data_IF_460161276465
#
_entry.id   IF_460161276465
#
_cell.length_a   1.000
_cell.length_b   1.000
_cell.length_c   1.000
_cell.angle_alpha   90.00
_cell.angle_beta   90.00
_cell.angle_gamma   90.00
#
_symmetry.space_group_name_H-M   'P 1'
#
loop_
_entity.id
_entity.type
_entity.pdbx_description
1 polymer ?
#
# COMPACT_ATOMS: atom_id res chain seq x y z
N UNK A 1 11.44 -7.76 31.47
CA UNK A 1 10.42 -7.46 30.56
C UNK A 1 11.19 -8.64 29.16
N UNK A 2 10.14 -9.61 29.60
CA UNK A 2 10.52 -10.70 28.41
C UNK A 2 10.40 -9.84 27.16
N UNK A 3 11.12 -9.60 26.10
CA UNK A 3 10.18 -8.80 25.08
C UNK A 3 10.14 -10.17 23.98
N UNK A 4 8.62 -9.67 24.10
CA UNK A 4 7.54 -10.55 22.98
C UNK A 4 8.13 -10.79 22.02
N UNK A 5 8.17 -12.08 21.80
CA UNK A 5 8.18 -12.40 19.50
C UNK A 5 7.53 -11.09 18.77
N UNK A 6 8.36 -10.56 17.94
CA UNK A 6 7.75 -9.70 17.29
C UNK A 6 7.19 -10.63 15.83
N UNK A 7 5.69 -10.73 15.78
CA UNK A 7 4.98 -11.11 14.48
C UNK A 7 4.53 -9.69 13.51
N UNK A 8 6.05 -9.94 12.36
CA UNK A 8 5.51 -9.38 11.36
C UNK A 8 4.53 -10.19 10.19
N UNK A 9 3.87 -9.07 9.08
CA UNK A 9 3.37 -9.83 8.07
C UNK A 9 3.30 -8.68 7.39
N UNK A 10 2.68 -9.04 5.32
CA UNK A 10 2.57 -8.23 4.65
C UNK A 10 1.02 -8.42 3.70
N UNK A 11 0.93 -7.69 2.75
CA UNK A 11 -0.36 -8.15 2.24
C UNK A 11 0.62 -7.68 0.59
N UNK A 12 0.19 -9.26 0.08
CA UNK A 12 0.18 -8.92 -1.48
C UNK A 12 -0.48 -8.10 -2.37
N UNK A 13 0.54 -7.05 -3.47
CA UNK A 13 -0.45 -5.95 -3.55
C UNK A 13 0.46 -5.56 -5.03
N UNK A 14 0.97 -6.59 -5.25
CA UNK A 14 1.48 -6.49 -6.98
C UNK A 14 0.31 -5.62 -7.95
N UNK A 15 0.49 -4.64 -8.36
CA UNK A 15 -0.04 -4.15 -9.70
C UNK A 15 0.89 -3.86 -10.98
N UNK A 16 0.79 -5.40 -11.52
CA UNK A 16 1.40 -5.90 -12.51
C UNK A 16 1.12 -5.16 -14.24
N UNK A 17 1.83 -4.77 -14.96
CA UNK A 17 1.37 -4.50 -16.23
C UNK A 17 2.04 -5.63 -17.32
N UNK A 18 0.88 -6.22 -17.69
CA UNK A 18 1.18 -7.44 -18.82
C UNK A 18 0.88 -7.32 -20.20
N UNK A 19 1.79 -6.74 -20.74
CA UNK A 19 1.38 -6.15 -21.83
C UNK A 19 -0.21 -5.28 -22.33
N UNK A 20 -0.95 -6.00 -22.57
CA UNK A 20 -2.22 -5.01 -22.94
C UNK A 20 -3.06 -5.31 -21.51
N UNK A 21 -2.61 -6.19 -20.68
CA UNK A 21 -3.27 -6.51 -19.29
C UNK A 21 -2.59 -5.66 -18.42
N UNK A 22 -3.35 -5.41 -17.27
CA UNK A 22 -3.01 -5.48 -16.02
C UNK A 22 -3.76 -6.30 -15.05
N UNK A 23 -2.69 -6.77 -13.89
CA UNK A 23 -3.38 -7.62 -13.17
C UNK A 23 -3.29 -6.98 -11.85
N UNK A 24 -4.29 -7.10 -10.92
CA UNK A 24 -4.39 -6.31 -9.53
C UNK A 24 -4.58 -7.54 -8.39
N UNK A 25 -3.07 -7.65 -7.31
CA UNK A 25 -3.32 -8.64 -6.84
C UNK A 25 -4.25 -8.13 -5.21
N UNK A 26 -4.61 -6.68 -4.94
CA UNK A 26 -5.55 -6.94 -4.16
C UNK A 26 -6.89 -6.89 -4.41
N UNK A 27 -7.17 -7.06 -5.97
CA UNK A 27 -8.68 -7.01 -6.14
C UNK A 27 -8.52 -8.81 -6.19
N UNK A 28 -7.34 -9.34 -7.03
CA UNK A 28 -7.64 -10.65 -7.37
C UNK A 28 -7.85 -11.53 -5.59
N UNK A 29 -7.04 -10.71 -4.79
CA UNK A 29 -7.44 -11.64 -3.13
C UNK A 29 -8.85 -11.19 -2.61
N UNK A 30 -9.23 -10.20 -3.45
CA UNK A 30 -10.89 -9.62 -2.52
C UNK A 30 -10.15 -8.99 -2.08
N UNK A 31 -8.49 -8.36 -1.14
CA UNK A 31 -8.35 -7.61 -0.26
C UNK A 31 -8.97 -6.32 -0.01
N UNK A 32 -9.15 -5.58 -1.27
CA UNK A 32 -9.96 -4.35 -1.82
C UNK A 32 -10.73 -3.96 -1.43
N UNK A 33 -11.56 -4.92 -1.51
CA UNK A 33 -13.26 -4.53 -0.99
C UNK A 33 -12.96 -5.16 0.60
N UNK A 34 -12.32 -6.14 0.68
CA UNK A 34 -13.01 -7.18 2.24
C UNK A 34 -12.20 -5.73 3.45
N UNK A 35 -12.76 -4.97 3.98
CA UNK A 35 -11.84 -4.49 5.02
C UNK A 35 -11.90 -5.54 6.02
N UNK A 36 -12.41 -6.08 6.45
CA UNK A 36 -12.38 -7.15 7.81
C UNK A 36 -11.37 -7.93 7.76
N UNK A 37 -10.33 -7.95 6.71
CA UNK A 37 -9.34 -8.54 6.61
C UNK A 37 -8.17 -8.08 7.38
N UNK A 38 -7.80 -6.68 7.98
CA UNK A 38 -6.93 -6.46 8.62
C UNK A 38 -7.56 -6.33 10.77
N UNK A 39 -9.24 -7.15 10.97
CA UNK A 39 -8.97 -7.60 12.01
C UNK A 39 -8.47 -9.04 11.91
N UNK A 40 -8.54 -9.92 10.87
CA UNK A 40 -8.59 -11.24 10.97
C UNK A 40 -6.84 -10.82 10.85
N UNK A 41 -6.03 -10.10 10.35
CA UNK A 41 -4.44 -9.76 10.48
C UNK A 41 -4.25 -9.64 12.03
N UNK A 42 -4.82 -9.06 12.62
CA UNK A 42 -4.56 -8.52 14.07
C UNK A 42 -4.79 -10.16 15.28
N UNK A 43 -5.80 -10.63 15.26
CA UNK A 43 -5.84 -11.99 15.58
C UNK A 43 -5.05 -12.75 15.46
N UNK A 44 -4.40 -12.40 14.53
CA UNK A 44 -2.90 -14.06 14.08
C UNK A 44 -1.81 -13.34 14.71
N UNK A 45 -1.90 -12.14 15.97
CA UNK A 45 -1.17 -11.37 16.21
C UNK A 45 -0.03 -10.96 15.92
N UNK A 46 -0.45 -10.21 14.34
CA UNK A 46 0.77 -9.78 14.10
C UNK A 46 0.53 -8.05 14.52
N UNK A 47 1.39 -7.62 14.75
CA UNK A 47 1.91 -6.25 15.15
C UNK A 47 2.54 -5.21 14.68
N UNK A 48 3.01 -6.11 13.37
CA UNK A 48 3.46 -4.73 12.67
C UNK A 48 3.17 -5.15 11.04
N UNK A 49 3.30 -4.65 10.12
CA UNK A 49 1.99 -5.09 8.67
C UNK A 49 2.40 -4.17 7.40
N UNK A 50 4.00 -4.40 6.44
CA UNK A 50 3.66 -3.98 5.51
C UNK A 50 2.85 -3.74 4.70
N UNK A 51 2.56 -2.83 4.20
CA UNK A 51 0.81 -1.92 3.81
C UNK A 51 0.95 -1.28 2.64
N UNK A 52 -0.12 -1.44 1.97
CA UNK A 52 0.12 -0.60 0.27
C UNK A 52 -0.03 0.54 0.89
N UNK A 53 0.34 1.70 0.29
CA UNK A 53 -0.52 3.05 -0.18
C UNK A 53 0.25 3.15 -1.40
N UNK A 54 0.08 2.59 -2.36
CA UNK A 54 0.60 2.45 -3.60
C UNK A 54 0.59 3.59 -4.72
N UNK A 55 1.66 4.16 -4.83
CA UNK A 55 1.44 5.71 -5.91
C UNK A 55 0.43 5.20 -7.17
N UNK A 56 0.39 4.26 -7.66
CA UNK A 56 -0.92 3.94 -8.91
C UNK A 56 -1.46 3.44 -8.33
N UNK A 57 -2.24 3.07 -7.32
CA UNK A 57 -3.42 3.15 -6.33
C UNK A 57 -4.37 4.54 -6.56
N UNK A 58 -3.38 5.44 -5.56
CA UNK A 58 -3.69 6.36 -5.44
C UNK A 58 -3.76 7.82 -6.64
N UNK A 59 -2.84 7.48 -7.91
CA UNK A 59 -2.80 8.08 -9.14
C UNK A 59 -3.26 7.81 -10.07
N UNK A 60 -3.53 6.50 -10.35
CA UNK A 60 -3.90 5.47 -11.24
C UNK A 60 -4.68 6.04 -12.63
N UNK A 61 -5.63 7.02 -12.13
CA UNK A 61 -6.64 7.10 -13.01
C UNK A 61 -6.71 8.96 -13.33
N UNK A 62 -5.46 9.44 -13.03
CA UNK A 62 -5.11 11.01 -13.27
C UNK A 62 -5.98 12.08 -12.48
N UNK A 63 -6.51 11.43 -11.55
CA UNK A 63 -6.75 12.16 -9.71
C UNK A 63 -6.33 11.05 -8.83
N UNK A 64 -5.77 12.09 -7.70
CA UNK A 64 -5.76 11.52 -6.22
C UNK A 64 -6.61 11.04 -5.56
N UNK A 65 -6.97 10.02 -5.53
CA UNK A 65 -7.90 9.24 -4.51
C UNK A 65 -7.38 8.89 -3.63
N UNK A 66 -7.46 9.11 -2.51
CA UNK A 66 -7.15 8.46 -1.03
C UNK A 66 -8.23 7.86 -0.14
N UNK A 67 -9.25 7.99 -0.35
CA UNK A 67 -10.22 7.13 0.24
C UNK A 67 -10.12 5.66 0.53
N UNK A 68 -8.93 4.49 0.03
CA UNK A 68 -8.61 3.30 0.08
C UNK A 68 -7.99 3.21 1.35
N UNK A 69 -6.32 3.97 1.21
CA UNK A 69 -5.70 4.31 1.99
C UNK A 69 -6.35 4.76 3.12
N UNK A 70 -6.74 6.03 2.84
CA UNK A 70 -7.17 6.64 4.27
C UNK A 70 -8.14 5.57 5.06
N UNK A 71 -9.30 4.80 4.50
CA UNK A 71 -9.94 3.76 5.15
C UNK A 71 -8.73 2.83 5.99
N UNK A 72 -8.05 2.17 5.62
CA UNK A 72 -7.27 0.80 5.39
C UNK A 72 -6.04 1.29 6.86
N UNK A 73 -5.42 2.81 6.31
CA UNK A 73 -4.60 3.09 7.30
C UNK A 73 -5.27 3.72 8.54
N UNK A 74 -6.39 3.92 8.90
CA UNK A 74 -6.99 4.35 9.91
C UNK A 74 -7.57 3.21 10.87
N UNK A 75 -7.90 1.80 10.02
CA UNK A 75 -8.52 0.81 10.72
C UNK A 75 -7.20 0.02 11.21
N UNK A 76 -5.88 0.56 10.73
CA UNK A 76 -4.54 -0.64 11.17
C UNK A 76 -4.28 0.40 12.71
N UNK A 77 -4.41 1.44 12.21
CA UNK A 77 -4.32 2.41 13.60
C UNK A 77 -4.93 1.86 14.71
N UNK A 78 -6.36 1.99 14.98
CA UNK A 78 -7.52 1.26 15.46
C UNK A 78 -7.34 -0.20 15.87
N UNK A 79 -6.42 -1.17 15.10
CA UNK A 79 -6.77 -2.69 15.55
C UNK A 79 -5.21 -2.62 16.39
N UNK A 80 -4.42 -1.39 16.69
CA UNK A 80 -2.45 -1.06 17.02
C UNK A 80 -1.76 -1.88 16.34
N UNK A 81 -2.14 -1.74 15.12
CA UNK A 81 -1.31 -2.69 14.14
C UNK A 81 -0.34 -1.53 13.34
N UNK A 82 1.13 -1.22 13.59
CA UNK A 82 2.24 -0.51 13.12
C UNK A 82 2.38 -0.87 11.62
N UNK A 83 1.77 0.31 10.45
CA UNK A 83 1.88 -0.15 9.12
C UNK A 83 3.55 0.33 8.44
N UNK A 84 4.25 -0.69 7.58
CA UNK A 84 4.80 -0.43 7.15
C UNK A 84 4.54 0.10 5.82
N UNK A 85 4.69 1.59 5.28
CA UNK A 85 3.41 2.04 3.95
C UNK A 85 4.83 1.76 3.16
N UNK A 86 4.26 0.58 2.26
CA UNK A 86 5.06 0.78 0.47
C UNK A 86 4.34 1.31 -0.61
N UNK A 87 5.20 2.36 -1.13
CA UNK A 87 4.84 3.51 -1.89
C UNK A 87 5.10 2.52 -3.40
N UNK A 88 5.44 1.56 -3.86
CA UNK A 88 5.88 1.44 -5.35
C UNK A 88 5.92 0.12 -4.56
N UNK A 89 5.61 -1.09 -5.90
CA UNK A 89 5.87 -2.55 -5.88
C UNK A 89 6.64 -2.58 -7.02
N UNK A 90 7.51 -3.36 -6.99
CA UNK A 90 7.98 -3.70 -8.72
C UNK A 90 8.18 -2.77 -9.32
N UNK A 91 8.43 -1.50 -9.26
CA UNK A 91 8.62 -0.18 -9.69
C UNK A 91 7.53 0.11 -10.65
N UNK A 92 6.09 -0.01 -10.27
CA UNK A 92 5.21 0.40 -10.54
C UNK A 92 4.94 1.52 -10.64
N UNK A 93 5.03 3.02 -11.01
CA UNK A 93 4.46 3.65 -10.72
C UNK A 93 2.90 3.85 -11.54
N UNK A 94 1.84 5.12 -11.62
CA UNK A 94 0.73 5.39 -12.49
C UNK A 94 0.98 5.33 -13.66
N UNK A 95 0.12 4.75 -15.02
CA UNK A 95 0.05 4.64 -16.15
C UNK A 95 1.13 5.79 -16.85
N UNK A 96 1.14 6.88 -16.55
CA UNK A 96 2.43 7.58 -16.84
C UNK A 96 3.64 7.84 -16.75
N UNK A 97 4.42 6.71 -16.20
CA UNK A 97 5.62 6.52 -15.69
C UNK A 97 5.68 5.27 -15.28
N UNK A 98 7.02 4.89 -15.48
CA UNK A 98 7.63 3.72 -15.16
C UNK A 98 9.25 3.45 -14.38
N UNK A 99 9.99 2.73 -13.59
CA UNK A 99 11.08 2.75 -13.13
C UNK A 99 12.42 2.90 -14.11
N UNK A 100 12.08 2.95 -15.84
CA UNK A 100 12.82 3.45 -16.61
C UNK A 100 12.73 4.80 -17.08
N UNK A 101 11.88 5.78 -17.01
CA UNK A 101 11.16 7.20 -16.74
C UNK A 101 12.67 7.86 -15.91
N UNK A 102 13.53 8.19 -17.18
CA UNK A 102 14.40 9.43 -16.45
C UNK A 102 13.97 10.15 -15.01
N UNK A 103 12.49 10.58 -15.12
CA UNK A 103 11.97 11.89 -13.95
C UNK A 103 10.99 10.83 -12.63
N UNK A 104 11.40 9.60 -12.64
CA UNK A 104 10.33 8.73 -12.42
C UNK A 104 11.36 9.13 -10.80
N UNK A 105 12.45 8.62 -9.98
CA UNK A 105 12.71 9.51 -8.94
C UNK A 105 12.07 10.40 -8.58
N UNK A 106 12.31 11.66 -9.53
CA UNK A 106 11.43 12.78 -8.77
C UNK A 106 10.24 12.82 -8.65
N UNK A 107 9.44 12.03 -9.40
CA UNK A 107 8.12 11.63 -9.37
C UNK A 107 7.99 11.26 -7.88
N UNK A 108 8.26 9.58 -7.54
CA UNK A 108 8.27 9.02 -6.90
C UNK A 108 8.47 10.10 -5.44
N UNK A 109 9.77 10.68 -5.01
CA UNK A 109 9.79 11.72 -4.44
C UNK A 109 8.64 12.29 -3.74
N UNK A 110 8.08 13.17 -4.86
CA UNK A 110 7.17 14.06 -4.43
C UNK A 110 6.53 12.94 -4.09
N UNK A 111 5.91 11.95 -4.44
CA UNK A 111 4.25 11.09 -3.61
C UNK A 111 4.87 10.42 -2.67
N UNK A 112 6.13 10.30 -2.47
CA UNK A 112 6.48 9.91 -0.76
C UNK A 112 6.11 11.33 0.18
N UNK A 113 6.59 12.49 -0.17
CA UNK A 113 5.87 13.82 -0.05
C UNK A 113 4.75 13.91 0.48
N UNK A 114 3.94 14.10 -0.58
CA UNK A 114 2.30 13.80 -0.36
C UNK A 114 1.66 12.83 0.86
N UNK A 115 2.39 11.63 0.58
CA UNK A 115 2.02 10.49 1.98
C UNK A 115 2.36 10.70 3.32
N UNK A 116 3.80 11.15 3.50
CA UNK A 116 3.99 11.85 4.22
C UNK A 116 3.37 12.89 4.90
N UNK A 117 3.44 14.04 4.37
CA UNK A 117 2.32 14.99 4.80
C UNK A 117 0.78 14.57 4.96
N UNK A 118 0.48 13.58 4.61
CA UNK A 118 -0.86 13.04 4.91
C UNK A 118 -0.81 12.70 6.56
N UNK A 119 0.11 11.53 6.24
CA UNK A 119 0.25 10.61 7.23
C UNK A 119 1.39 10.99 8.34
N UNK A 120 1.51 11.90 9.14
CA UNK A 120 2.82 12.50 9.95
C UNK A 120 2.94 11.46 11.00
#
# INVERSE_FOLDING_TARGET
>A
MSDSLEIWGGVECSIVRLRERTRDQLRETGHFDRAGDLSLIAEMGIKTLRYPVLWELVEGDGSSDWRWPDARLNELRRLGVRPIAGLVHHGSGPKSTHVLDPDFPELLARYAGLVAERYP
#
